data_IF_804984337562
#
_entry.id   IF_804984337562
#
_cell.length_a   1.000
_cell.length_b   1.000
_cell.length_c   1.000
_cell.angle_alpha   90.00
_cell.angle_beta   90.00
_cell.angle_gamma   90.00
#
_symmetry.space_group_name_H-M   'P 1'
#
loop_
_entity.id
_entity.type
_entity.pdbx_description
1 polymer ?
#
# COMPACT_ATOMS: atom_id res chain seq x y z
N UNK A 1 -13.39 19.02 5.02
CA UNK A 1 -12.33 19.09 4.23
C UNK A 1 -11.03 19.18 4.88
N UNK A 2 -10.43 20.29 5.53
CA UNK A 2 -9.31 20.04 6.19
C UNK A 2 -8.94 18.35 6.95
N UNK A 3 -9.45 18.18 7.35
CA UNK A 3 -8.59 17.15 8.13
C UNK A 3 -8.34 15.66 7.47
N UNK A 4 -9.19 16.04 6.29
CA UNK A 4 -9.10 14.55 4.89
C UNK A 4 -7.90 15.46 4.35
N UNK A 5 -7.69 16.58 3.71
CA UNK A 5 -6.36 17.06 2.84
C UNK A 5 -5.17 16.60 4.07
N UNK A 6 -4.73 16.94 5.12
CA UNK A 6 -4.20 16.48 6.32
C UNK A 6 -3.69 15.44 5.97
N UNK A 7 -4.46 14.24 6.72
CA UNK A 7 -4.51 13.02 6.37
C UNK A 7 -3.86 12.53 5.01
N UNK A 8 -4.12 12.69 3.95
CA UNK A 8 -3.44 12.64 2.85
C UNK A 8 -2.68 13.42 2.43
N UNK A 9 -2.08 14.26 2.85
CA UNK A 9 -0.62 15.41 2.90
C UNK A 9 0.26 14.42 3.77
N UNK A 10 -0.14 13.89 4.97
CA UNK A 10 0.68 13.22 5.97
C UNK A 10 0.94 11.49 5.71
N UNK A 11 -0.09 11.21 4.76
CA UNK A 11 0.34 9.67 3.71
C UNK A 11 1.13 10.21 3.00
N UNK A 12 1.07 11.16 2.09
CA UNK A 12 2.28 10.78 0.95
C UNK A 12 3.10 11.35 1.53
N UNK A 13 3.54 12.04 2.37
CA UNK A 13 4.77 12.70 2.98
C UNK A 13 5.54 10.84 3.83
N UNK A 14 4.88 10.31 4.08
CA UNK A 14 4.99 8.86 4.93
C UNK A 14 5.73 7.96 3.55
N UNK A 15 4.74 7.87 2.98
CA UNK A 15 4.95 7.01 1.14
C UNK A 15 6.48 7.75 0.48
N UNK A 16 6.65 9.08 0.42
CA UNK A 16 7.80 9.51 0.18
C UNK A 16 9.61 8.87 0.85
N UNK A 17 9.27 9.18 1.91
CA UNK A 17 10.00 8.60 3.07
C UNK A 17 10.48 7.05 2.58
N UNK A 18 9.59 6.31 2.78
CA UNK A 18 9.30 5.12 2.58
C UNK A 18 10.06 4.52 1.49
N UNK A 19 9.72 5.21 0.05
CA UNK A 19 9.89 4.64 -1.62
C UNK A 19 11.63 5.78 -1.19
N UNK A 20 11.64 6.38 -0.77
CA UNK A 20 13.42 7.20 -0.85
C UNK A 20 13.44 8.67 -2.02
N UNK A 21 12.29 9.19 -2.33
CA UNK A 21 12.18 9.94 -2.82
C UNK A 21 10.78 10.57 -3.20
N UNK A 22 10.79 11.82 -3.26
CA UNK A 22 9.06 12.55 -3.43
C UNK A 22 8.62 11.96 -5.44
N UNK A 23 9.92 11.59 -6.53
CA UNK A 23 8.83 10.89 -7.45
C UNK A 23 8.93 9.41 -7.61
N UNK A 24 9.52 8.74 -6.73
CA UNK A 24 9.06 6.99 -6.34
C UNK A 24 7.99 7.13 -5.38
N UNK A 25 7.53 8.16 -4.39
CA UNK A 25 6.72 8.24 -3.71
C UNK A 25 5.42 8.29 -4.57
N UNK A 26 5.59 9.64 -5.57
CA UNK A 26 4.28 9.69 -6.02
C UNK A 26 3.71 8.08 -7.33
N UNK A 27 5.06 7.42 -7.94
CA UNK A 27 5.05 6.16 -9.03
C UNK A 27 4.43 5.12 -8.09
N UNK A 28 5.16 5.06 -6.47
CA UNK A 28 4.10 4.26 -5.20
C UNK A 28 2.94 4.59 -5.32
N UNK A 29 2.58 5.74 -4.89
CA UNK A 29 1.41 6.17 -4.61
C UNK A 29 0.19 5.67 -5.82
N UNK A 30 1.26 5.81 -6.90
CA UNK A 30 0.16 5.54 -8.34
C UNK A 30 -0.39 3.83 -8.50
N UNK A 31 0.77 3.15 -7.98
CA UNK A 31 0.62 1.53 -7.72
C UNK A 31 -0.20 0.90 -6.79
N UNK A 32 -0.41 1.64 -5.62
CA UNK A 32 -1.35 1.55 -4.30
C UNK A 32 -2.25 1.96 -4.53
N UNK A 33 -2.78 2.93 -5.87
CA UNK A 33 -4.16 3.71 -5.87
C UNK A 33 -4.55 2.42 -6.72
N UNK A 34 -4.10 1.64 -7.81
CA UNK A 34 -4.60 1.01 -9.13
C UNK A 34 -4.72 -0.23 -8.15
N UNK A 35 -3.73 -0.81 -6.75
CA UNK A 35 -4.37 -1.55 -6.24
C UNK A 35 -4.85 -2.23 -5.49
N UNK A 36 -5.46 -0.85 -4.61
CA UNK A 36 -6.23 -0.48 -4.20
C UNK A 36 -7.84 -0.39 -4.55
N UNK A 37 -8.18 0.00 -6.16
CA UNK A 37 -9.26 -0.32 -7.07
C UNK A 37 -9.45 -2.08 -7.51
N UNK A 38 -8.51 -2.38 -7.53
CA UNK A 38 -8.13 -4.21 -8.11
C UNK A 38 -8.78 -4.92 -7.03
N UNK A 39 -8.50 -4.68 -5.81
CA UNK A 39 -8.60 -5.42 -4.64
C UNK A 39 -10.03 -4.93 -3.88
N UNK A 40 -10.71 -4.16 -4.58
CA UNK A 40 -11.85 -3.33 -3.24
C UNK A 40 -11.39 -2.62 -2.38
N UNK A 41 -10.43 -2.34 -1.98
CA UNK A 41 -10.10 -1.67 -0.91
C UNK A 41 -9.46 -0.13 -0.68
N UNK A 42 -9.45 0.31 0.63
CA UNK A 42 -9.32 1.92 0.56
C UNK A 42 -7.67 1.95 0.01
N UNK A 43 -7.40 3.16 -0.55
CA UNK A 43 -6.08 3.41 -0.53
C UNK A 43 -5.28 3.86 0.33
N UNK A 44 -5.67 4.19 1.39
CA UNK A 44 -4.98 4.66 2.77
C UNK A 44 -4.49 3.28 3.78
N UNK A 45 -5.82 2.34 3.30
CA UNK A 45 -5.67 0.67 4.25
C UNK A 45 -4.41 0.12 3.36
N UNK A 46 -4.43 0.18 2.01
CA UNK A 46 -3.75 -0.04 1.19
C UNK A 46 -1.98 0.58 1.50
N UNK A 47 -2.25 1.64 1.59
CA UNK A 47 -0.51 2.33 1.54
C UNK A 47 -0.23 2.33 3.30
N UNK A 48 -0.91 1.87 4.09
CA UNK A 48 -0.47 1.60 5.40
C UNK A 48 -0.07 0.10 5.39
N UNK A 49 -0.64 -0.66 4.29
CA UNK A 49 -0.05 -1.74 4.64
C UNK A 49 1.49 -1.86 3.69
N UNK A 50 1.61 -1.48 2.93
CA UNK A 50 2.62 -0.96 2.16
C UNK A 50 3.69 -0.10 3.35
N UNK A 51 3.42 0.69 4.00
CA UNK A 51 4.34 1.48 5.07
C UNK A 51 4.80 0.39 6.33
N UNK A 52 4.12 -0.19 6.73
CA UNK A 52 3.90 -1.11 7.89
C UNK A 52 5.42 -2.19 6.97
N UNK A 53 5.28 -2.53 5.92
CA UNK A 53 6.57 -3.78 5.75
C UNK A 53 7.48 -2.71 5.35
N UNK A 54 7.44 -1.96 4.48
CA UNK A 54 8.38 -1.03 3.42
C UNK A 54 10.27 -0.78 4.59
N UNK A 55 9.79 -0.92 5.43
CA UNK A 55 10.90 -0.39 6.54
C UNK A 55 12.09 -2.30 6.55
N UNK A 56 11.41 -2.64 6.89
CA UNK A 56 11.64 -4.17 7.06
C UNK A 56 12.16 -4.64 5.81
N UNK A 57 11.31 -4.40 5.03
CA UNK A 57 11.68 -5.39 3.52
C UNK A 57 13.15 -4.37 3.17
N UNK A 58 12.93 -3.16 3.49
CA UNK A 58 14.18 -2.45 2.67
C UNK A 58 15.48 -3.08 3.75
N UNK A 59 15.70 -3.21 4.68
CA UNK A 59 16.13 -4.00 5.47
C UNK A 59 16.54 -5.25 5.17
N UNK A 60 15.93 -5.71 4.46
CA UNK A 60 16.27 -7.45 3.87
C UNK A 60 16.53 -7.33 2.44
N UNK A 61 16.85 -5.60 1.73
CA UNK A 61 17.69 -5.45 0.78
C UNK A 61 16.33 -5.99 -0.80
N UNK A 62 15.10 -5.44 -0.44
CA UNK A 62 14.26 -5.76 -1.48
C UNK A 62 14.33 -4.26 -1.89
N UNK A 63 13.74 -3.93 -3.12
CA UNK A 63 13.92 -2.42 -3.27
C UNK A 63 12.63 -1.96 -3.36
N UNK A 64 11.85 -1.39 -3.98
CA UNK A 64 10.71 -0.52 -3.85
C UNK A 64 9.85 -1.09 -4.84
N UNK A 65 9.73 -1.60 -5.84
CA UNK A 65 9.30 -2.67 -6.80
C UNK A 65 8.91 -4.08 -6.21
N UNK A 66 9.77 -4.47 -5.58
CA UNK A 66 9.74 -5.96 -4.86
C UNK A 66 8.82 -5.99 -3.96
N UNK A 67 8.71 -4.81 -3.11
CA UNK A 67 8.15 -4.07 -1.75
C UNK A 67 6.36 -3.59 -2.31
N UNK A 68 5.88 -3.09 -3.59
CA UNK A 68 4.91 -3.33 -3.63
C UNK A 68 4.39 -4.46 -4.43
N UNK A 69 5.49 -5.40 -4.84
CA UNK A 69 4.55 -6.79 -5.24
C UNK A 69 4.33 -7.40 -3.94
N UNK A 70 5.15 -7.57 -3.33
CA UNK A 70 4.76 -7.80 -1.67
C UNK A 70 3.79 -7.39 -0.98
N UNK A 71 3.20 -6.50 -0.89
CA UNK A 71 2.08 -5.95 -0.29
C UNK A 71 0.80 -5.97 -2.11
N UNK A 72 0.74 -7.01 -3.17
CA UNK A 72 -0.20 -6.60 -4.04
C UNK A 72 -0.41 -8.30 -3.67
N UNK A 73 0.29 -9.01 -3.26
CA UNK A 73 0.20 -10.53 -2.60
C UNK A 73 -0.57 -10.76 -1.75
N UNK A 74 -0.16 -9.98 -0.70
CA UNK A 74 -0.54 -9.85 0.37
C UNK A 74 -2.10 -9.21 0.64
N UNK A 75 -2.97 -8.50 -0.18
CA UNK A 75 -3.67 -7.96 -0.62
C UNK A 75 -4.74 -8.60 -1.14
N UNK A 76 -4.33 -9.60 -2.40
CA UNK A 76 -5.09 -10.64 -3.06
C UNK A 76 -5.33 -11.79 -2.56
N UNK A 77 -4.18 -12.08 -1.54
CA UNK A 77 -4.62 -13.15 -0.57
C UNK A 77 -5.69 -13.17 0.31
N UNK A 78 -5.64 -11.97 1.19
CA UNK A 78 -6.71 -11.50 1.67
C UNK A 78 -8.41 -11.41 1.22
N UNK A 79 -8.27 -10.98 0.02
CA UNK A 79 -9.50 -10.77 -0.87
C UNK A 79 -9.52 -12.35 -0.85
N UNK A 80 -8.85 -13.35 -1.44
CA UNK A 80 -9.22 -14.65 -2.10
C UNK A 80 -9.95 -15.11 -0.39
N UNK A 81 -9.01 -15.18 1.01
CA UNK A 81 -9.67 -15.56 2.18
C UNK A 81 -10.77 -14.85 2.36
N UNK A 82 -10.97 -14.10 2.23
CA UNK A 82 -12.33 -12.82 2.97
C UNK A 82 -13.50 -13.60 1.78
N UNK A 83 -13.07 -13.57 0.44
CA UNK A 83 -14.39 -14.45 -0.50
C UNK A 83 -14.46 -15.58 -0.49
N UNK A 84 -13.40 -16.95 0.03
CA UNK A 84 -14.19 -18.01 0.78
C UNK A 84 -14.75 -17.93 1.85
N UNK A 85 -13.99 -16.90 3.26
CA UNK A 85 -15.13 -17.19 4.15
C UNK A 85 -16.26 -16.63 4.25
N UNK A 86 -16.88 -15.69 3.29
CA UNK A 86 -18.24 -15.45 2.71
C UNK A 86 -18.42 -16.59 2.20
N UNK A 87 -18.20 -17.65 1.52
CA UNK A 87 -18.99 -18.88 0.92
C UNK A 87 -19.41 -19.79 2.22
N UNK A 88 -18.67 -19.83 2.87
CA UNK A 88 -18.49 -20.78 3.74
C UNK A 88 -19.87 -20.64 5.17
N UNK A 89 -20.04 -19.43 5.00
CA UNK A 89 -21.12 -18.83 5.87
C UNK A 89 -23.18 -19.33 5.36
#
# INVERSE_FOLDING_TARGET
MRKMTDTWTDMTSRVDLAAGSIDKGTEVMGRLGEMARRTYSVLSQTAESYLSNATALRELGYNTDESLNYTEALNNALVVSGAKGDRAA
#
